data_IF_527681377031
#
_entry.id   IF_527681377031
#
_cell.length_a   1.000
_cell.length_b   1.000
_cell.length_c   1.000
_cell.angle_alpha   90.00
_cell.angle_beta   90.00
_cell.angle_gamma   90.00
#
_symmetry.space_group_name_H-M   'P 1'
#
loop_
_entity.id
_entity.type
_entity.pdbx_description
1 polymer ?
#
# COMPACT_ATOMS: atom_id res chain seq x y z
N UNK A 1 13.88 -11.68 7.30
CA UNK A 1 13.95 -10.61 6.42
C UNK A 1 14.98 -9.78 7.35
N UNK A 2 16.10 -9.26 6.44
CA UNK A 2 17.03 -8.08 6.97
C UNK A 2 16.74 -6.68 7.12
N UNK A 3 17.01 -6.20 7.96
CA UNK A 3 17.12 -4.37 7.79
C UNK A 3 17.18 -4.10 6.34
N UNK A 4 17.61 -4.36 5.57
CA UNK A 4 17.73 -3.08 4.24
C UNK A 4 16.83 -4.01 3.46
N UNK A 5 16.16 -5.36 3.32
CA UNK A 5 14.96 -5.56 2.58
C UNK A 5 14.05 -5.07 3.32
N UNK A 6 13.99 -4.58 4.81
CA UNK A 6 12.40 -4.11 5.37
C UNK A 6 12.61 -2.43 4.68
N UNK A 7 13.49 -2.05 4.62
CA UNK A 7 13.88 -0.24 4.58
C UNK A 7 13.35 -0.26 3.08
N UNK A 8 13.77 -0.94 1.92
CA UNK A 8 13.39 -1.16 1.09
C UNK A 8 11.84 -1.78 0.67
N UNK A 9 11.16 -2.12 1.39
CA UNK A 9 10.02 -2.71 1.15
C UNK A 9 9.34 -1.60 1.50
N UNK A 10 9.32 -0.72 3.06
CA UNK A 10 8.44 0.07 3.46
C UNK A 10 8.99 1.45 2.10
N UNK A 11 9.56 2.20 1.30
CA UNK A 11 10.16 2.78 0.63
C UNK A 11 8.96 2.26 -0.75
N UNK A 12 8.99 1.01 -0.87
CA UNK A 12 8.13 0.10 -2.07
C UNK A 12 6.68 0.55 -1.75
N UNK A 13 6.51 0.59 -0.67
CA UNK A 13 5.36 1.02 -0.15
C UNK A 13 4.52 2.14 0.11
N UNK A 14 5.29 2.90 0.15
CA UNK A 14 5.11 4.57 -0.01
C UNK A 14 5.32 5.38 -1.21
N UNK A 15 6.02 4.34 -2.14
CA UNK A 15 6.00 5.02 -3.79
C UNK A 15 5.27 4.74 -4.30
N UNK A 16 4.45 3.71 -4.36
CA UNK A 16 2.88 3.26 -4.89
C UNK A 16 1.90 4.46 -4.52
N UNK A 17 2.07 4.88 -3.28
CA UNK A 17 1.10 6.13 -2.53
C UNK A 17 1.75 7.26 -3.57
N UNK A 18 2.63 7.65 -3.56
CA UNK A 18 2.74 9.00 -4.24
C UNK A 18 2.52 8.82 -5.83
N UNK A 19 2.84 7.41 -6.52
CA UNK A 19 2.50 7.30 -7.98
C UNK A 19 1.36 7.59 -8.15
N UNK A 20 0.07 6.71 -7.33
CA UNK A 20 -1.06 6.84 -7.47
C UNK A 20 -1.71 7.86 -7.04
N UNK A 21 -1.76 8.34 -6.14
CA UNK A 21 -2.56 9.25 -5.16
C UNK A 21 -1.90 10.63 -5.17
N UNK A 22 -0.87 10.74 -5.64
CA UNK A 22 0.68 12.35 -5.24
C UNK A 22 0.87 12.23 -4.01
N UNK A 23 1.97 13.05 -3.67
CA UNK A 23 2.86 13.80 -2.88
C UNK A 23 2.03 14.05 -1.18
N UNK A 24 1.25 14.68 -1.85
CA UNK A 24 0.47 15.17 -0.84
C UNK A 24 -0.22 14.43 0.15
N UNK A 25 -0.99 13.27 -0.63
CA UNK A 25 -1.75 11.94 -0.06
C UNK A 25 -0.46 11.45 0.75
N UNK A 26 0.88 11.34 0.28
CA UNK A 26 2.28 10.59 1.02
C UNK A 26 2.33 11.42 2.17
N UNK A 27 2.53 12.54 2.06
CA UNK A 27 2.97 13.19 3.28
C UNK A 27 1.97 12.97 4.21
N UNK A 28 0.91 13.24 4.13
CA UNK A 28 -0.10 12.69 5.29
C UNK A 28 -0.08 11.49 5.79
N UNK A 29 0.07 10.52 4.77
CA UNK A 29 0.26 9.00 4.94
C UNK A 29 1.70 8.91 5.98
N UNK A 30 2.74 9.43 5.59
CA UNK A 30 4.15 9.58 6.62
C UNK A 30 3.53 10.28 8.11
N UNK A 31 2.86 11.21 8.25
CA UNK A 31 3.00 11.62 8.89
C UNK A 31 2.20 10.84 10.14
N UNK A 32 1.32 10.55 9.57
CA UNK A 32 0.24 9.10 10.34
C UNK A 32 0.98 7.97 11.17
N UNK A 33 2.41 7.67 9.96
CA UNK A 33 3.23 6.64 10.09
C UNK A 33 4.32 6.71 11.38
N UNK A 34 4.49 8.12 11.61
CA UNK A 34 5.58 8.60 12.05
C UNK A 34 4.64 8.18 13.44
N UNK A 35 3.80 8.61 13.45
CA UNK A 35 2.64 8.61 15.46
C UNK A 35 2.87 7.05 15.40
N UNK A 36 2.32 6.20 14.41
CA UNK A 36 2.03 4.85 14.91
C UNK A 36 2.84 3.69 15.05
N UNK A 37 4.18 3.95 13.87
CA UNK A 37 5.47 2.93 13.56
C UNK A 37 5.69 2.15 14.83
N UNK A 38 5.88 3.02 16.09
CA UNK A 38 6.63 2.47 17.05
C UNK A 38 5.74 1.65 17.95
N UNK A 39 4.37 2.47 18.69
CA UNK A 39 3.48 1.58 18.86
C UNK A 39 3.01 -0.06 18.11
N UNK A 40 2.92 -0.03 16.51
CA UNK A 40 2.64 -1.09 15.95
C UNK A 40 3.66 -1.97 16.34
N UNK A 41 5.06 -1.35 16.05
CA UNK A 41 6.32 -2.66 16.04
C UNK A 41 6.06 -3.24 17.36
N UNK A 42 5.39 -2.55 18.65
CA UNK A 42 5.75 -2.87 19.52
C UNK A 42 4.46 -4.35 19.82
N UNK A 43 3.41 -3.79 18.68
CA UNK A 43 2.63 -5.12 19.24
C UNK A 43 2.95 -6.43 18.46
N UNK A 44 3.94 -6.80 17.31
CA UNK A 44 4.61 -7.31 16.54
C UNK A 44 4.30 -7.72 15.47
N UNK A 45 3.63 -6.41 15.09
CA UNK A 45 3.10 -6.33 13.32
C UNK A 45 4.79 -5.68 12.66
N UNK A 46 4.74 -5.97 11.76
CA UNK A 46 6.47 -6.07 11.57
C UNK A 46 6.13 -5.89 9.23
N UNK A 47 4.75 -5.98 8.86
CA UNK A 47 5.35 -6.49 7.59
C UNK A 47 4.76 -4.50 7.43
N UNK A 48 6.24 -4.31 6.52
CA UNK A 48 5.75 -3.09 5.68
C UNK A 48 4.67 -2.74 5.44
N UNK A 49 4.02 -3.31 4.25
CA UNK A 49 2.50 -3.21 3.88
C UNK A 49 1.61 -2.60 4.33
N UNK A 50 1.37 -3.63 5.58
CA UNK A 50 0.29 -3.60 6.54
C UNK A 50 0.59 -2.32 7.68
N UNK A 51 1.44 -2.17 8.05
CA UNK A 51 1.84 -0.90 8.66
C UNK A 51 1.35 0.59 7.74
N UNK A 52 2.24 0.76 6.46
CA UNK A 52 1.89 1.73 6.14
C UNK A 52 0.20 1.80 5.10
N UNK A 53 -0.44 0.65 5.28
CA UNK A 53 -1.76 0.61 5.13
C UNK A 53 -2.66 0.86 6.30
N UNK A 54 -2.27 1.02 7.39
CA UNK A 54 -3.04 1.35 8.30
C UNK A 54 -2.37 2.81 8.82
N UNK A 55 -1.71 3.51 8.10
CA UNK A 55 -1.51 4.53 7.90
C UNK A 55 -2.34 5.64 7.03
N UNK A 56 -2.20 5.09 5.55
CA UNK A 56 -3.24 5.59 4.58
C UNK A 56 -4.66 4.99 5.21
N UNK A 57 -4.91 4.46 6.28
CA UNK A 57 -6.77 4.37 6.68
C UNK A 57 -6.51 5.38 7.73
N UNK A 58 -5.87 5.63 8.31
CA UNK A 58 -5.53 6.90 9.28
C UNK A 58 -5.43 8.09 8.98
N UNK A 59 -4.75 8.50 7.52
CA UNK A 59 -4.60 9.85 6.64
C UNK A 59 -5.99 9.72 5.79
N UNK A 60 -7.10 9.10 6.27
CA UNK A 60 -8.38 9.17 5.20
C UNK A 60 -8.32 8.89 4.13
N UNK A 61 -7.38 7.91 3.30
CA UNK A 61 -7.55 7.20 2.23
C UNK A 61 -8.22 5.92 2.36
N UNK A 62 -9.08 5.76 1.09
CA UNK A 62 -10.69 5.17 1.49
C UNK A 62 -10.23 3.62 0.99
N UNK A 63 -10.62 2.58 1.12
CA UNK A 63 -10.66 1.10 1.35
C UNK A 63 -10.50 0.75 0.25
N UNK A 64 -11.31 1.04 -0.69
CA UNK A 64 -10.77 0.55 -2.32
C UNK A 64 -9.32 0.81 -2.66
N UNK A 65 -9.44 2.13 -2.44
CA UNK A 65 -8.21 2.51 -2.66
C UNK A 65 -6.83 2.15 -2.04
N UNK A 66 -6.77 1.39 -0.99
CA UNK A 66 -6.13 0.85 -0.25
C UNK A 66 -5.72 -0.60 -0.78
N UNK A 67 -6.93 -1.57 -0.85
CA UNK A 67 -6.90 -2.21 -2.07
C UNK A 67 -6.46 -2.36 -3.15
N UNK A 68 -6.22 -1.75 -3.93
CA UNK A 68 -5.48 -1.29 -5.59
C UNK A 68 -4.04 -0.94 -4.93
N UNK A 69 -3.92 0.08 -3.94
CA UNK A 69 -2.53 0.49 -4.03
C UNK A 69 -2.07 -1.32 -3.71
N UNK A 70 -2.37 -2.14 -2.80
CA UNK A 70 -1.85 -3.63 -2.37
C UNK A 70 -1.52 -4.22 -3.65
N UNK A 71 -2.56 -4.19 -4.43
CA UNK A 71 -2.42 -5.16 -5.54
C UNK A 71 -1.28 -4.37 -6.52
N UNK A 72 -0.99 -2.73 -6.95
CA UNK A 72 0.36 -2.49 -7.42
C UNK A 72 1.65 -2.72 -7.01
N UNK A 73 0.83 -2.27 -5.12
CA UNK A 73 2.58 -3.26 -3.78
C UNK A 73 3.06 -4.28 -4.31
N UNK A 74 1.71 -5.32 -4.31
CA UNK A 74 2.51 -6.86 -5.03
C UNK A 74 3.04 -7.07 -6.12
N UNK A 75 2.30 -6.55 -7.27
CA UNK A 75 3.29 -5.98 -8.57
C UNK A 75 4.28 -5.67 -8.76
N UNK A 76 4.55 -4.62 -8.05
CA UNK A 76 6.26 -3.92 -7.94
C UNK A 76 7.16 -4.86 -7.22
N UNK A 77 6.31 -5.86 -6.35
CA UNK A 77 7.52 -6.20 -5.31
C UNK A 77 8.07 -7.66 -6.03
N UNK A 78 7.32 -8.02 -7.17
CA UNK A 78 6.83 -9.29 -8.04
C UNK A 78 6.42 -10.52 -7.02
N UNK A 79 5.51 -10.27 -5.80
CA UNK A 79 4.88 -11.08 -4.87
C UNK A 79 3.70 -11.48 -5.52
N UNK A 80 3.57 -12.36 -7.13
CA UNK A 80 2.45 -12.47 -7.94
C UNK A 80 1.47 -13.20 -7.23
N UNK A 81 1.86 -14.08 -6.68
CA UNK A 81 1.70 -15.41 -5.42
C UNK A 81 0.66 -14.85 -4.93
N UNK A 82 0.87 -13.67 -4.21
CA UNK A 82 -0.34 -13.06 -3.44
C UNK A 82 -1.60 -12.36 -4.24
N UNK A 83 -1.28 -11.89 -5.30
CA UNK A 83 -2.04 -11.20 -5.88
C UNK A 83 -4.16 -11.86 -5.82
N UNK A 84 -4.74 -10.90 -5.37
CA UNK A 84 -5.86 -12.02 -5.13
C UNK A 84 -6.38 -12.39 -6.45
N UNK A 85 -7.61 -13.04 -7.39
CA UNK A 85 -8.28 -13.08 -8.15
C UNK A 85 -8.84 -11.82 -8.70
N UNK A 86 -8.77 -11.74 -9.77
CA UNK A 86 -9.93 -10.80 -10.57
C UNK A 86 -11.05 -10.67 -10.21
N UNK A 87 -11.48 -11.79 -10.12
CA UNK A 87 -13.45 -11.99 -9.98
C UNK A 87 -13.10 -11.50 -8.29
N UNK A 88 -12.38 -11.74 -7.45
CA UNK A 88 -12.30 -11.47 -5.97
C UNK A 88 -12.35 -10.02 -5.76
N UNK A 89 -12.26 -9.33 -6.73
CA UNK A 89 -11.48 -7.56 -6.53
C UNK A 89 -13.31 -7.03 -6.47
N UNK A 90 -13.55 -6.02 -5.63
CA UNK A 90 -14.35 -4.96 -5.84
C UNK A 90 -14.54 -4.16 -7.23
N UNK A 91 -15.76 -3.99 -7.98
CA UNK A 91 -15.89 -3.06 -9.17
C UNK A 91 -15.25 -1.62 -9.20
N UNK A 92 -14.71 -1.19 -7.96
CA UNK A 92 -14.01 0.40 -7.68
C UNK A 92 -12.75 -0.21 -7.87
N UNK A 93 -12.11 -1.58 -7.09
CA UNK A 93 -10.85 -1.45 -6.68
C UNK A 93 -10.42 -1.91 -8.55
N UNK A 94 -11.28 -2.89 -9.52
CA UNK A 94 -10.88 -2.82 -10.80
C UNK A 94 -10.77 -1.27 -11.55
N UNK A 95 -12.08 -0.46 -11.54
CA UNK A 95 -11.91 0.32 -11.90
C UNK A 95 -10.43 1.59 -11.62
N UNK A 96 -10.27 1.46 -10.69
CA UNK A 96 -8.86 2.21 -10.79
C UNK A 96 -8.04 1.77 -10.79
N UNK A 97 -7.60 0.55 -10.65
CA UNK A 97 -6.61 -0.59 -11.72
C UNK A 97 -6.56 -0.12 -12.78
N UNK A 98 -7.28 -0.07 -13.46
CA UNK A 98 -7.79 0.20 -14.69
C UNK A 98 -7.43 1.55 -14.79
N UNK A 99 -7.72 2.45 -14.51
CA UNK A 99 -7.45 4.19 -14.54
C UNK A 99 -6.10 4.43 -14.61
N UNK A 100 -5.76 3.47 -13.51
CA UNK A 100 -3.95 3.60 -13.60
C UNK A 100 -3.06 2.69 -14.21
N UNK A 101 -3.33 2.07 -15.27
CA UNK A 101 -3.35 1.56 -16.20
C UNK A 101 -2.49 -0.03 -16.21
N UNK A 102 -2.93 -0.37 -14.94
CA UNK A 102 -2.13 -1.79 -14.41
C UNK A 102 -3.00 -2.85 -14.72
N UNK A 103 -4.39 -2.64 -14.89
CA UNK A 103 -4.91 -3.51 -15.71
C UNK A 103 -5.11 -3.39 -17.20
N UNK A 104 -5.25 -3.52 -17.74
CA UNK A 104 -5.70 -3.95 -19.62
C UNK A 104 -6.81 -4.59 -19.52
N UNK A 105 -7.59 -3.87 -20.73
CA UNK A 105 -8.63 -4.49 -20.99
C UNK A 105 -8.31 -5.82 -22.05
#
# INVERSE_FOLDING_TARGET
MDFFTRARRYGEAVAVIDEFLGSHVREKVMERFSHIAGPLQRTGLRDPWEMIARAAKEAGVKKHEIQALRYAYLLRTKEFDKLPDRNSLSPEVVALLMEWGILQL
#
